data_IF_671381698580
#
_entry.id   IF_671381698580
#
_cell.length_a   1.000
_cell.length_b   1.000
_cell.length_c   1.000
_cell.angle_alpha   90.00
_cell.angle_beta   90.00
_cell.angle_gamma   90.00
#
_symmetry.space_group_name_H-M   'P 1'
#
loop_
_entity.id
_entity.type
_entity.pdbx_description
1 polymer ?
#
# COMPACT_ATOMS: atom_id res chain seq x y z
N UNK A 1 -11.32 -17.30 18.14
CA UNK A 1 -10.26 -17.05 16.95
C UNK A 1 -9.88 -15.39 17.97
N UNK A 2 -8.26 -15.21 17.75
CA UNK A 2 -8.18 -14.16 18.33
C UNK A 2 -7.51 -12.94 17.46
N UNK A 3 -7.71 -12.06 17.50
CA UNK A 3 -6.79 -11.15 16.45
C UNK A 3 -5.49 -11.04 15.41
N UNK A 4 -4.44 -11.39 16.81
CA UNK A 4 -3.01 -12.29 16.25
C UNK A 4 -3.25 -13.41 15.44
N UNK A 5 -3.85 -14.37 15.53
CA UNK A 5 -4.22 -15.97 15.18
C UNK A 5 -4.71 -15.54 13.44
N UNK A 6 -4.75 -14.01 13.20
CA UNK A 6 -5.12 -14.00 11.60
C UNK A 6 -3.89 -12.11 11.30
N UNK A 7 -3.45 -11.90 12.22
CA UNK A 7 -2.98 -10.51 11.96
C UNK A 7 -1.94 -11.23 10.62
N UNK A 8 -1.76 -12.44 9.96
CA UNK A 8 -0.56 -12.86 9.32
C UNK A 8 -1.17 -12.79 7.79
N UNK A 9 -2.67 -13.04 7.76
CA UNK A 9 -3.15 -12.69 6.69
C UNK A 9 -3.59 -11.76 6.24
N UNK A 10 -4.05 -10.79 7.43
CA UNK A 10 -4.42 -9.32 7.21
C UNK A 10 -4.00 -8.61 6.22
N UNK A 11 -2.80 -8.58 6.91
CA UNK A 11 -1.15 -8.18 6.39
C UNK A 11 -0.48 -8.71 5.24
N UNK A 12 -0.86 -9.97 4.74
CA UNK A 12 -0.37 -10.24 3.02
C UNK A 12 -0.74 -9.64 2.39
N UNK A 13 0.19 -9.43 1.51
CA UNK A 13 0.67 -8.75 0.42
C UNK A 13 -1.15 -8.97 -0.91
N UNK A 14 -1.62 -8.05 -1.56
CA UNK A 14 -2.95 -8.22 -2.42
C UNK A 14 -1.83 -8.68 -3.50
N UNK A 15 -3.07 -9.56 -4.53
CA UNK A 15 -2.50 -9.86 -5.75
C UNK A 15 -2.32 -8.67 -6.86
N UNK A 16 -0.75 -8.54 -7.98
CA UNK A 16 -0.87 -7.48 -8.49
C UNK A 16 -1.71 -6.71 -8.83
N UNK A 17 -2.87 -7.68 -9.62
CA UNK A 17 -3.88 -6.79 -10.20
C UNK A 17 -4.90 -6.14 -9.33
N UNK A 18 -5.05 -6.22 -8.18
CA UNK A 18 -6.09 -5.34 -7.49
C UNK A 18 -4.88 -4.30 -6.98
N UNK A 19 -3.74 -4.30 -7.52
CA UNK A 19 -2.90 -2.70 -6.61
C UNK A 19 -2.71 -1.65 -8.13
N UNK A 20 -3.17 -0.65 -7.73
CA UNK A 20 -3.74 0.64 -8.56
C UNK A 20 -2.85 1.16 -8.28
N UNK A 21 -2.18 2.09 -9.16
CA UNK A 21 -1.13 3.36 -9.40
C UNK A 21 -2.08 4.68 -9.47
N UNK A 22 -1.90 5.53 -9.05
CA UNK A 22 -2.61 6.94 -9.14
C UNK A 22 -1.77 7.93 -9.22
N UNK A 23 -1.54 8.79 -9.83
CA UNK A 23 -0.71 10.75 -9.97
C UNK A 23 -0.54 11.20 -8.56
N UNK A 24 0.18 10.99 -7.64
CA UNK A 24 0.06 12.26 -6.67
C UNK A 24 0.73 13.27 -7.04
N UNK A 25 1.63 13.62 -7.96
CA UNK A 25 2.45 14.66 -8.54
C UNK A 25 2.27 15.18 -10.01
N UNK A 26 1.91 15.45 -10.77
CA UNK A 26 2.32 16.04 -11.73
C UNK A 26 3.09 17.24 -12.08
N UNK A 27 4.36 16.92 -13.36
CA UNK A 27 5.62 17.75 -13.24
C UNK A 27 4.48 19.44 -14.06
N UNK A 28 4.87 20.15 -14.05
CA UNK A 28 4.14 21.66 -14.27
C UNK A 28 3.95 21.35 -15.95
N UNK A 29 5.57 20.94 -16.72
CA UNK A 29 5.43 20.52 -17.67
C UNK A 29 4.24 19.43 -18.26
N UNK A 30 3.16 18.59 -17.73
CA UNK A 30 2.72 17.48 -17.63
C UNK A 30 3.26 16.65 -18.03
N UNK A 31 4.61 16.16 -18.59
CA UNK A 31 5.71 15.01 -19.28
C UNK A 31 5.60 14.09 -18.24
N UNK A 32 5.99 14.14 -16.65
CA UNK A 32 6.37 13.32 -15.81
C UNK A 32 4.83 13.24 -14.91
N UNK A 33 5.12 11.82 -14.09
CA UNK A 33 3.71 12.00 -12.65
C UNK A 33 4.40 11.03 -11.58
N UNK A 34 4.85 11.37 -10.24
CA UNK A 34 4.91 10.86 -9.23
C UNK A 34 3.73 9.55 -9.28
N UNK A 35 3.52 8.46 -8.93
CA UNK A 35 2.63 7.64 -8.83
C UNK A 35 2.92 6.82 -7.07
N UNK A 36 2.02 7.05 -7.05
CA UNK A 36 1.45 6.17 -5.31
C UNK A 36 0.97 4.67 -5.94
N UNK A 37 1.04 3.75 -5.02
CA UNK A 37 0.19 2.63 -4.76
C UNK A 37 -1.25 2.36 -4.37
N UNK A 38 -2.09 1.81 -4.58
CA UNK A 38 -3.28 2.00 -3.97
C UNK A 38 -3.99 0.45 -4.17
N UNK A 39 -5.09 0.32 -3.33
CA UNK A 39 -5.81 -0.63 -3.34
C UNK A 39 -7.19 -0.09 -3.80
N UNK A 40 -8.41 -0.85 -3.93
CA UNK A 40 -9.72 -0.06 -3.66
C UNK A 40 -10.41 -0.47 -2.84
N UNK A 41 -11.21 0.33 -2.14
CA UNK A 41 -12.18 -0.27 -1.12
C UNK A 41 -12.64 -1.64 -1.12
N UNK A 42 -13.08 -2.00 -2.12
CA UNK A 42 -13.81 -3.31 -1.97
C UNK A 42 -13.01 -4.32 -2.08
N UNK A 43 -11.63 -4.47 -2.53
CA UNK A 43 -10.33 -5.56 -2.00
C UNK A 43 -10.20 -5.60 -0.50
N UNK A 44 -9.98 -4.19 -0.03
CA UNK A 44 -10.39 -4.62 1.29
C UNK A 44 -11.27 -4.95 2.04
N UNK A 45 -12.29 -4.93 2.01
CA UNK A 45 -13.87 -5.48 1.85
C UNK A 45 -13.63 -6.87 1.54
N UNK A 46 -13.33 -7.03 0.80
CA UNK A 46 -12.96 -8.52 0.26
C UNK A 46 -12.22 -9.48 1.43
N UNK A 47 -10.93 -9.10 1.37
CA UNK A 47 -10.30 -9.25 2.33
C UNK A 47 -10.59 -9.64 4.56
N UNK A 48 -11.17 -8.60 4.53
CA UNK A 48 -11.80 -8.68 5.74
C UNK A 48 -12.76 -9.56 5.62
N UNK A 49 -13.94 -9.92 4.96
CA UNK A 49 -14.14 -10.94 4.42
C UNK A 49 -13.80 -12.43 4.41
N UNK A 50 -12.71 -12.13 3.65
CA UNK A 50 -11.92 -14.02 3.43
C UNK A 50 -11.24 -13.68 4.82
N UNK A 51 -10.99 -13.12 5.74
CA UNK A 51 -10.01 -13.61 7.18
C UNK A 51 -10.80 -13.36 8.10
N UNK A 52 -12.21 -12.60 8.06
CA UNK A 52 -12.65 -12.38 9.87
C UNK A 52 -14.40 -12.39 9.44
N UNK A 53 -14.72 -13.50 8.99
CA UNK A 53 -15.99 -13.33 8.02
C UNK A 53 -16.93 -13.31 9.59
N UNK A 54 -18.05 -12.48 9.06
CA UNK A 54 -18.54 -12.43 10.60
C UNK A 54 -18.39 -11.23 11.04
N UNK A 55 -17.04 -10.83 11.37
CA UNK A 55 -16.88 -10.73 12.47
C UNK A 55 -16.09 -9.33 12.42
N UNK A 56 -15.89 -8.19 11.59
CA UNK A 56 -15.52 -6.63 11.43
C UNK A 56 -17.19 -6.20 11.40
N UNK A 57 -16.86 -4.60 11.13
CA UNK A 57 -17.92 -3.72 11.21
C UNK A 57 -17.37 -2.72 10.89
N UNK A 58 -18.11 -1.44 10.07
CA UNK A 58 -17.35 -0.41 9.40
C UNK A 58 -19.04 0.54 9.76
N UNK A 59 -18.66 1.95 10.66
CA UNK A 59 -19.43 2.75 10.59
C UNK A 59 -18.49 3.94 10.06
N UNK A 60 -19.15 5.15 9.88
CA UNK A 60 -18.70 6.56 9.33
C UNK A 60 -19.66 7.79 10.13
N UNK A 61 -19.37 8.42 10.88
CA UNK A 61 -19.73 9.51 10.68
C UNK A 61 -19.17 10.93 9.92
N UNK A 62 -20.10 11.78 9.38
CA UNK A 62 -19.73 12.81 9.01
C UNK A 62 -19.26 14.04 9.48
N UNK A 63 -18.57 14.78 8.89
CA UNK A 63 -17.62 15.84 10.08
C UNK A 63 -17.98 17.11 9.23
N UNK A 64 -18.91 17.53 10.34
CA UNK A 64 -19.89 18.88 9.48
C UNK A 64 -18.36 19.94 9.98
N UNK A 65 -18.79 21.28 8.97
CA UNK A 65 -17.53 22.31 9.10
C UNK A 65 -16.45 21.90 8.28
N UNK A 66 -16.24 20.97 7.67
CA UNK A 66 -14.77 20.77 7.86
C UNK A 66 -14.83 21.22 5.99
N UNK A 67 -13.75 22.35 5.20
CA UNK A 67 -13.27 22.51 4.44
C UNK A 67 -13.60 21.60 2.92
N UNK A 68 -13.49 19.55 3.08
CA UNK A 68 -13.57 19.05 2.17
C UNK A 68 -14.48 18.41 3.05
N UNK A 69 -15.51 17.61 2.64
CA UNK A 69 -16.31 16.67 2.46
C UNK A 69 -15.37 15.48 3.41
N UNK A 70 -15.37 15.39 4.62
CA UNK A 70 -14.67 14.56 5.82
C UNK A 70 -15.38 13.45 6.29
N UNK A 71 -14.88 12.50 6.55
CA UNK A 71 -15.74 11.30 7.45
C UNK A 71 -14.61 10.92 8.20
N UNK A 72 -15.25 10.40 9.91
CA UNK A 72 -14.70 10.03 10.86
C UNK A 72 -14.94 8.11 10.26
N UNK A 73 -13.88 7.30 10.08
CA UNK A 73 -14.39 5.99 9.64
C UNK A 73 -14.00 5.43 11.30
N UNK A 74 -15.28 4.53 11.95
CA UNK A 74 -14.76 3.19 13.12
C UNK A 74 -14.97 1.78 12.17
N UNK A 75 -13.54 1.39 12.42
CA UNK A 75 -13.84 -0.25 11.94
C UNK A 75 -13.60 -1.28 12.99
N UNK A 76 -14.21 -1.75 13.32
CA UNK A 76 -14.02 -2.73 14.61
C UNK A 76 -13.89 -4.40 13.79
N UNK A 77 -13.03 -5.01 14.62
CA UNK A 77 -12.11 -6.15 13.48
C UNK A 77 -12.21 -7.06 14.95
N UNK A 78 -13.02 -8.25 15.32
CA UNK A 78 -12.89 -9.15 16.41
C UNK A 78 -12.94 -8.70 17.80
N UNK A 79 -13.83 -7.71 17.47
CA UNK A 79 -13.86 -6.65 18.86
C UNK A 79 -13.10 -5.74 19.36
N UNK A 80 -11.78 -5.64 17.92
CA UNK A 80 -11.04 -4.30 18.59
C UNK A 80 -11.26 -2.91 17.50
N UNK A 81 -11.50 -2.06 17.94
CA UNK A 81 -11.84 -0.79 17.31
C UNK A 81 -10.46 -0.09 16.96
N UNK A 82 -10.60 0.53 15.69
CA UNK A 82 -9.43 1.60 15.15
C UNK A 82 -9.88 2.66 14.70
N UNK A 83 -10.06 3.97 14.77
CA UNK A 83 -10.83 4.91 14.32
C UNK A 83 -9.59 5.87 12.83
N UNK A 84 -9.87 6.66 12.13
CA UNK A 84 -9.20 7.85 11.29
C UNK A 84 -10.40 7.75 9.99
N UNK A 85 -9.76 9.21 10.09
CA UNK A 85 -10.20 10.34 8.96
C UNK A 85 -10.09 10.04 7.64
N UNK A 86 -10.93 9.93 7.12
CA UNK A 86 -11.23 9.87 5.45
C UNK A 86 -11.62 10.98 4.91
N UNK A 87 -10.49 12.06 4.23
CA UNK A 87 -10.92 12.86 3.43
C UNK A 87 -11.52 12.51 1.61
N UNK A 88 -12.20 13.67 0.71
CA UNK A 88 -12.17 13.48 -0.42
C UNK A 88 -11.22 14.48 -0.81
N UNK A 89 -10.23 13.95 -1.36
CA UNK A 89 -9.84 14.83 -2.12
C UNK A 89 -9.99 14.84 -3.79
N UNK A 90 -10.86 15.27 -4.31
CA UNK A 90 -11.79 15.21 -5.44
C UNK A 90 -11.82 16.71 -6.54
N UNK A 91 -11.77 16.38 -7.53
CA UNK A 91 -11.20 17.47 -9.00
C UNK A 91 -12.84 17.70 -9.09
N UNK A 92 -13.69 16.40 -8.50
CA UNK A 92 -14.84 16.40 -9.32
C UNK A 92 -16.74 17.14 -9.04
N UNK A 93 -16.08 18.01 -7.61
CA UNK A 93 -16.80 18.83 -7.18
C UNK A 93 -18.34 18.84 -6.88
N UNK A 94 -18.65 17.41 -6.91
CA UNK A 94 -20.17 17.51 -6.69
C UNK A 94 -19.75 16.93 -4.98
N UNK A 95 -20.66 17.19 -4.62
CA UNK A 95 -20.79 16.97 -2.63
C UNK A 95 -20.75 15.27 -2.53
N UNK A 96 -21.85 14.80 -3.38
CA UNK A 96 -22.30 12.95 -3.61
C UNK A 96 -21.35 12.66 -3.48
N UNK A 97 -20.86 12.55 -4.66
CA UNK A 97 -19.54 12.13 -5.29
C UNK A 97 -18.29 12.00 -4.20
N UNK A 98 -17.99 12.99 -3.67
CA UNK A 98 -16.80 13.77 -2.75
C UNK A 98 -17.31 12.60 -1.32
N UNK A 99 -18.34 13.01 -0.79
CA UNK A 99 -18.70 11.54 0.49
C UNK A 99 -18.57 10.26 0.12
N UNK A 100 -18.62 10.05 -0.90
CA UNK A 100 -18.56 8.08 -1.58
C UNK A 100 -16.86 8.04 -1.24
N UNK A 101 -16.09 9.00 -1.75
CA UNK A 101 -15.10 9.18 -1.99
C UNK A 101 -14.16 8.86 -0.31
N UNK A 102 -14.58 10.26 0.54
CA UNK A 102 -14.14 10.11 1.88
C UNK A 102 -14.41 9.04 2.57
N UNK A 103 -15.94 8.24 2.71
CA UNK A 103 -16.00 6.77 3.11
C UNK A 103 -15.30 5.74 2.88
N UNK A 104 -15.04 5.63 1.56
CA UNK A 104 -13.62 4.65 0.78
C UNK A 104 -12.41 4.94 1.04
N UNK A 105 -12.26 5.90 1.33
CA UNK A 105 -10.80 6.27 2.25
C UNK A 105 -10.69 6.31 3.63
N UNK A 106 -12.19 6.71 4.55
CA UNK A 106 -12.24 6.19 6.03
C UNK A 106 -11.52 4.71 5.95
N UNK A 107 -12.43 4.17 5.10
CA UNK A 107 -12.34 2.29 5.11
C UNK A 107 -10.92 1.62 4.88
N UNK A 108 -10.16 2.66 4.18
CA UNK A 108 -8.83 2.26 3.56
C UNK A 108 -8.06 2.28 4.80
N UNK A 109 -8.11 3.50 5.61
CA UNK A 109 -7.13 4.19 6.51
C UNK A 109 -7.26 3.25 7.54
N UNK A 110 -8.94 3.45 8.47
CA UNK A 110 -8.97 2.36 8.96
C UNK A 110 -8.13 1.07 9.11
N UNK A 111 -8.64 0.33 7.86
CA UNK A 111 -7.71 -0.96 7.83
C UNK A 111 -6.39 -1.07 7.91
N UNK A 112 -5.76 0.16 7.47
CA UNK A 112 -4.32 0.26 7.64
C UNK A 112 -3.78 0.25 9.30
N UNK A 113 -4.33 0.56 9.75
CA UNK A 113 -4.43 0.26 11.64
C UNK A 113 -4.02 -1.32 12.00
N UNK A 114 -4.82 -2.02 11.21
CA UNK A 114 -5.07 -3.80 11.23
C UNK A 114 -4.07 -4.24 10.58
N UNK A 115 -3.19 -3.69 9.79
CA UNK A 115 -2.13 -4.08 8.46
C UNK A 115 -2.36 -4.15 7.16
N UNK A 116 -3.86 -4.14 6.46
CA UNK A 116 -4.56 -4.27 5.41
C UNK A 116 -3.87 -3.16 4.48
N UNK A 117 -3.02 -3.80 3.80
CA UNK A 117 -2.23 -3.00 2.49
C UNK A 117 -1.44 -1.83 3.21
N UNK A 118 -0.97 -2.03 4.61
CA UNK A 118 0.23 -1.62 5.19
C UNK A 118 1.65 -1.32 4.32
N UNK A 119 1.98 -2.27 3.75
CA UNK A 119 2.81 -2.38 3.00
C UNK A 119 2.73 -1.47 1.60
N UNK A 120 2.01 -1.52 1.53
CA UNK A 120 2.05 0.01 0.21
C UNK A 120 2.80 1.10 0.40
N UNK A 121 2.44 1.82 1.67
CA UNK A 121 3.37 2.58 1.95
C UNK A 121 4.99 2.76 2.12
N UNK A 122 5.77 1.63 2.15
CA UNK A 122 6.43 1.36 1.84
C UNK A 122 7.36 0.95 0.73
N UNK A 123 6.18 1.31 -0.65
CA UNK A 123 6.59 1.34 -1.63
C UNK A 123 7.10 2.69 -2.40
N UNK A 124 8.51 2.40 -2.56
CA UNK A 124 9.24 3.76 -3.50
C UNK A 124 8.56 3.98 -4.63
N UNK A 125 8.92 5.87 -4.21
CA UNK A 125 8.28 6.47 -5.24
C UNK A 125 8.30 6.05 -6.56
N UNK A 126 7.78 5.82 -7.64
CA UNK A 126 7.76 5.76 -9.03
C UNK A 126 7.64 7.09 -9.87
N UNK A 127 8.57 7.27 -10.34
CA UNK A 127 8.16 9.00 -11.47
C UNK A 127 8.33 7.86 -12.81
N UNK A 128 7.40 8.35 -13.18
CA UNK A 128 6.68 7.75 -14.53
C UNK A 128 6.81 8.89 -15.93
N UNK A 129 7.09 8.33 -17.18
CA UNK A 129 6.55 9.18 -18.39
C UNK A 129 5.05 9.52 -18.24
N UNK A 130 4.48 10.59 -18.32
CA UNK A 130 3.27 10.93 -18.35
C UNK A 130 2.48 11.25 -19.29
N UNK A 131 1.01 10.95 -19.80
CA UNK A 131 0.13 11.14 -20.81
C UNK A 131 -0.87 11.97 -20.31
N UNK A 132 -1.01 12.88 -20.43
CA UNK A 132 -2.05 13.83 -19.78
C UNK A 132 -3.21 13.77 -20.51
N UNK A 133 -3.31 13.39 -21.73
CA UNK A 133 -4.44 13.58 -22.24
C UNK A 133 -5.74 12.21 -21.94
N UNK A 134 -4.31 11.10 -21.80
CA UNK A 134 -5.24 9.74 -21.10
C UNK A 134 -5.08 9.58 -19.87
N UNK A 135 -4.45 10.11 -18.82
CA UNK A 135 -4.36 10.16 -17.63
C UNK A 135 -3.09 9.06 -17.30
N UNK A 136 -2.64 8.39 -17.76
CA UNK A 136 -2.20 7.48 -17.63
C UNK A 136 -0.85 7.31 -17.77
N UNK A 137 0.10 6.63 -17.29
CA UNK A 137 1.51 6.34 -17.49
C UNK A 137 2.32 5.89 -18.94
N UNK A 138 3.03 6.70 -19.69
CA UNK A 138 3.56 6.31 -20.91
C UNK A 138 4.48 4.96 -20.62
N UNK A 139 4.10 3.39 -21.17
CA UNK A 139 4.90 2.68 -20.66
C UNK A 139 4.13 1.43 -20.19
N UNK A 140 3.09 1.70 -19.15
CA UNK A 140 2.25 0.82 -18.59
C UNK A 140 2.65 1.40 -16.79
N UNK A 141 1.94 0.70 -15.91
CA UNK A 141 2.06 0.44 -14.27
C UNK A 141 3.05 0.60 -14.06
N UNK A 142 3.71 0.90 -13.04
CA UNK A 142 4.91 -0.21 -12.56
C UNK A 142 4.78 -1.12 -11.90
N UNK A 143 5.54 -2.10 -12.10
CA UNK A 143 5.42 -3.42 -11.44
C UNK A 143 5.59 -3.24 -10.25
N UNK A 144 4.96 -4.01 -9.45
CA UNK A 144 5.38 -4.37 -7.89
C UNK A 144 6.55 -4.93 -7.73
N UNK A 145 7.42 -4.78 -6.76
CA UNK A 145 8.45 -5.28 -6.64
C UNK A 145 8.13 -6.85 -5.53
N UNK A 146 9.29 -7.63 -5.92
CA UNK A 146 9.19 -8.85 -5.40
C UNK A 146 8.26 -9.37 -3.84
N UNK A 147 8.82 -8.46 -2.95
CA UNK A 147 8.65 -8.61 -1.20
C UNK A 147 7.19 -7.73 -1.37
N UNK A 148 6.31 -7.12 -2.18
CA UNK A 148 5.36 -6.54 -2.78
C UNK A 148 4.19 -7.32 -3.16
N UNK A 149 4.65 -8.66 -3.37
CA UNK A 149 3.55 -9.93 -3.96
C UNK A 149 2.98 -10.63 -3.16
N UNK A 150 2.23 -11.43 -3.04
CA UNK A 150 1.65 -12.69 -2.71
C UNK A 150 2.76 -13.84 -3.07
N UNK A 151 2.60 -15.01 -1.99
CA UNK A 151 4.08 -15.62 -2.29
C UNK A 151 3.42 -16.58 -3.34
N UNK A 152 2.15 -16.81 -4.01
CA UNK A 152 1.97 -17.55 -5.21
C UNK A 152 2.64 -16.50 -6.63
N UNK A 153 2.76 -15.32 -6.28
CA UNK A 153 2.85 -14.88 -7.67
C UNK A 153 4.55 -13.95 -7.34
N UNK A 154 5.35 -14.56 -6.27
CA UNK A 154 6.68 -14.07 -6.17
C UNK A 154 7.57 -15.70 -7.03
N UNK A 155 8.75 -14.54 -7.52
CA UNK A 155 9.86 -16.30 -8.35
C UNK A 155 9.99 -17.20 -7.04
N UNK A 156 10.56 -18.21 -7.27
CA UNK A 156 10.86 -18.95 -6.04
C UNK A 156 12.45 -18.34 -5.63
N UNK A 157 13.24 -17.65 -6.10
CA UNK A 157 14.36 -17.00 -5.60
C UNK A 157 13.94 -15.73 -4.58
N UNK A 158 12.87 -14.94 -5.39
CA UNK A 158 12.39 -13.66 -4.41
C UNK A 158 11.71 -13.87 -2.95
N UNK A 159 10.86 -15.06 -2.72
CA UNK A 159 10.82 -15.56 -1.30
C UNK A 159 11.77 -15.77 -0.41
N UNK A 160 12.93 -16.52 -0.95
CA UNK A 160 13.90 -16.71 0.18
C UNK A 160 14.77 -15.28 0.14
N UNK A 161 14.84 -14.12 -0.63
CA UNK A 161 15.12 -12.84 -0.50
C UNK A 161 14.74 -12.27 0.35
N UNK A 162 13.16 -12.13 0.70
CA UNK A 162 12.19 -11.81 1.44
C UNK A 162 12.49 -11.95 3.33
N UNK A 163 12.51 -13.45 2.94
CA UNK A 163 12.78 -14.35 4.29
C UNK A 163 13.81 -13.74 4.97
N UNK A 164 15.29 -13.95 3.91
CA UNK A 164 16.46 -13.48 4.53
C UNK A 164 16.65 -11.89 5.07
N UNK A 165 16.09 -11.01 4.31
CA UNK A 165 15.79 -9.57 4.53
C UNK A 165 15.10 -9.52 6.06
N UNK A 166 13.56 -10.45 6.23
CA UNK A 166 13.33 -10.44 7.24
C UNK A 166 14.22 -10.85 8.99
N UNK A 167 14.79 -11.92 8.60
CA UNK A 167 15.73 -12.20 9.53
C UNK A 167 16.54 -11.45 10.14
N UNK A 168 17.32 -10.76 8.50
CA UNK A 168 18.52 -10.00 8.69
C UNK A 168 17.78 -8.40 9.63
N UNK A 169 16.52 -7.96 9.68
CA UNK A 169 16.20 -7.13 10.58
C UNK A 169 15.99 -7.23 12.20
N UNK A 170 16.00 -8.54 12.77
CA UNK A 170 16.27 -9.27 13.97
C UNK A 170 17.38 -9.27 14.11
N UNK A 171 18.29 -9.57 13.23
CA UNK A 171 19.32 -10.06 13.84
C UNK A 171 20.66 -8.87 13.16
N UNK A 172 20.34 -7.65 13.33
CA UNK A 172 20.85 -6.34 12.98
C UNK A 172 21.65 -5.79 14.13
N UNK A 173 22.96 -5.67 13.72
CA UNK A 173 23.85 -5.35 15.37
C UNK A 173 23.66 -4.34 15.49
N UNK A 174 23.65 -3.73 17.02
CA UNK A 174 23.68 -1.89 17.59
C UNK A 174 24.66 -1.34 17.18
N UNK A 175 25.74 -1.63 16.63
CA UNK A 175 27.25 -1.55 16.27
C UNK A 175 26.91 -0.56 14.62
N UNK A 176 27.18 0.86 14.83
CA UNK A 176 26.84 1.34 13.38
C UNK A 176 27.36 0.75 12.92
N UNK A 177 29.27 0.62 12.41
CA UNK A 177 29.75 0.20 11.74
C UNK A 177 29.82 -1.29 11.28
N UNK A 178 29.18 -2.23 11.66
CA UNK A 178 28.86 -3.15 11.75
C UNK A 178 27.48 -3.46 10.84
N UNK A 179 26.58 -2.34 11.23
CA UNK A 179 25.15 -1.61 10.48
C UNK A 179 25.78 -1.28 8.99
N UNK A 180 26.48 -0.65 8.85
CA UNK A 180 27.37 -0.19 7.59
C UNK A 180 27.71 -1.35 6.62
N UNK A 181 28.50 -2.18 7.31
CA UNK A 181 29.30 -3.02 6.69
C UNK A 181 28.29 -4.29 6.24
N UNK A 182 27.51 -4.60 6.50
CA UNK A 182 25.91 -5.35 6.44
C UNK A 182 24.78 -4.89 5.40
N UNK A 183 24.84 -3.65 5.58
CA UNK A 183 23.99 -2.70 4.58
C UNK A 183 25.36 -2.88 2.91
N UNK A 184 26.51 -3.02 2.95
CA UNK A 184 27.28 -2.57 1.93
C UNK A 184 27.05 -3.61 1.22
N UNK A 185 27.23 -4.91 1.63
CA UNK A 185 26.95 -6.33 1.94
C UNK A 185 25.94 -7.04 0.89
N UNK A 186 24.71 -6.16 1.70
CA UNK A 186 23.21 -6.25 0.82
C UNK A 186 23.05 -5.88 -0.20
N UNK A 187 23.41 -4.42 -0.18
CA UNK A 187 23.44 -3.88 -1.62
C UNK A 187 24.50 -4.53 -2.74
N UNK A 188 25.48 -5.02 -2.61
CA UNK A 188 26.20 -5.64 -3.71
C UNK A 188 25.52 -6.68 -4.16
N UNK A 189 24.98 -7.81 -2.85
CA UNK A 189 24.21 -8.65 -3.08
C UNK A 189 22.97 -7.96 -4.06
N UNK A 190 22.57 -7.25 -3.95
CA UNK A 190 21.18 -6.97 -4.68
C UNK A 190 21.52 -6.12 -5.79
N UNK A 191 22.68 -5.86 -5.93
CA UNK A 191 23.29 -5.36 -7.58
C UNK A 191 23.56 -6.50 -8.31
N UNK A 192 23.71 -7.51 -7.94
CA UNK A 192 24.37 -8.94 -8.54
C UNK A 192 22.82 -9.74 -8.85
N UNK A 193 22.00 -9.64 -8.34
CA UNK A 193 20.80 -10.17 -8.65
C UNK A 193 20.08 -9.09 -9.97
N UNK A 194 20.26 -7.99 -10.01
CA UNK A 194 19.91 -7.61 -11.36
C UNK A 194 20.40 -7.96 -12.49
N UNK A 195 19.14 -8.84 -13.09
CA UNK A 195 19.59 -9.38 -14.73
C UNK A 195 20.06 -8.20 -15.31
N UNK A 196 20.95 -8.51 -16.41
CA UNK A 196 21.94 -7.59 -17.14
C UNK A 196 21.20 -7.41 -18.52
N UNK A 197 20.73 -5.71 -18.13
CA UNK A 197 19.58 -5.68 -19.09
C UNK A 197 19.05 -4.16 -18.86
N UNK A 198 19.46 -4.17 -17.55
CA UNK A 198 18.85 -2.15 -17.20
C UNK A 198 19.74 -1.89 -16.38
N UNK A 199 20.46 -1.28 -17.29
CA UNK A 199 21.78 -0.24 -17.11
C UNK A 199 21.42 1.17 -17.40
N UNK A 200 21.34 2.60 -16.36
CA UNK A 200 21.20 3.61 -17.00
C UNK A 200 19.64 3.96 -16.25
#
# INVERSE_FOLDING_TARGET
MKLSDVQKRLQAPFPAHLVGWKPQIITKDRKRAMLLAYVDARAVMDRLDAVCPNEWSFEVTVVEGAATPTVKGRLTLMGVTREDIGEAGGEDGTAAGTLKAATSDALKRCAVHFGVGRYLYDLARQWVDWDDLKREARGGAPELPEWARPDGERSPGGAHLVQAIEQLKYEMPEDLDLQREVYKHLRAALSALRPAGQAA
#
